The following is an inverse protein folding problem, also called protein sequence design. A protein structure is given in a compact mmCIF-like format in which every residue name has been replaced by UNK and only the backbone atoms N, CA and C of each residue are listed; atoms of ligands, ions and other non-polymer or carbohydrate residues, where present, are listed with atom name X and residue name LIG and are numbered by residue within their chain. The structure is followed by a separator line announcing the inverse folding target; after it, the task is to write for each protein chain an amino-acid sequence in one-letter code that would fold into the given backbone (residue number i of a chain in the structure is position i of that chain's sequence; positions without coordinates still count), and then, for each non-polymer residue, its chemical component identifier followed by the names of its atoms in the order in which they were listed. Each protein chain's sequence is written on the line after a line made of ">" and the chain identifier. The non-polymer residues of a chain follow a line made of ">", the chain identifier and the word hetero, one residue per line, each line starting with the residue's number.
data_IF_712719999471
#
_entry.id   IF_712719999471
#
_cell.length_a   1.000
_cell.length_b   1.000
_cell.length_c   1.000
_cell.angle_alpha   90.00
_cell.angle_beta   90.00
_cell.angle_gamma   90.00
#
_symmetry.space_group_name_H-M   'P 1'
#
loop_
_entity.id
_entity.type
_entity.pdbx_description
1 polymer ?
#
# COMPACT_ATOMS: atom_id res chain seq x y z
N UNK A 1 53.50 -25.46 24.61
CA UNK A 1 52.73 -24.51 23.08
C UNK A 1 51.42 -24.53 23.14
N UNK A 2 50.63 -24.12 23.65
CA UNK A 2 50.06 -22.77 23.88
C UNK A 2 49.46 -22.56 22.41
N UNK A 3 47.90 -22.18 22.12
CA UNK A 3 46.84 -21.89 21.66
C UNK A 3 46.54 -22.56 20.41
N UNK A 4 45.12 -22.84 20.66
CA UNK A 4 44.14 -22.65 19.52
C UNK A 4 42.54 -22.15 20.40
N UNK A 5 42.38 -20.98 20.69
CA UNK A 5 41.92 -19.95 20.26
C UNK A 5 39.88 -20.66 20.27
N UNK A 6 39.52 -19.92 21.50
CA UNK A 6 37.97 -20.04 21.47
C UNK A 6 37.14 -20.01 20.11
N UNK A 7 36.64 -20.85 19.57
CA UNK A 7 35.65 -19.77 18.03
C UNK A 7 34.47 -20.24 19.38
N UNK A 8 33.81 -18.60 19.44
CA UNK A 8 32.90 -18.63 19.95
C UNK A 8 31.64 -18.59 18.07
N UNK A 9 31.00 -19.40 18.81
CA UNK A 9 29.61 -19.46 17.80
C UNK A 9 28.83 -18.00 17.74
N UNK A 10 29.29 -17.20 16.48
CA UNK A 10 28.65 -16.04 16.58
C UNK A 10 27.39 -16.71 15.68
N UNK A 11 26.15 -16.94 16.59
CA UNK A 11 25.33 -16.77 16.08
C UNK A 11 24.48 -16.05 16.73
N UNK A 12 24.10 -14.55 16.77
CA UNK A 12 22.78 -13.75 17.01
C UNK A 12 23.39 -12.62 16.42
N UNK A 13 22.44 -12.20 15.79
CA UNK A 13 22.56 -10.87 14.69
C UNK A 13 21.16 -10.91 14.06
N UNK A 14 20.58 -11.95 13.82
CA UNK A 14 19.31 -11.86 13.09
C UNK A 14 18.12 -11.50 13.71
N UNK A 15 18.68 -10.26 14.23
CA UNK A 15 17.56 -9.37 15.52
C UNK A 15 16.30 -8.98 14.23
N UNK A 16 15.74 -9.75 13.54
CA UNK A 16 14.42 -9.29 12.63
C UNK A 16 14.57 -7.87 12.97
N UNK A 17 14.86 -6.90 11.80
CA UNK A 17 14.22 -5.54 11.29
C UNK A 17 12.68 -5.73 11.49
N UNK A 18 12.44 -5.27 12.64
CA UNK A 18 10.96 -5.35 12.98
C UNK A 18 10.21 -3.78 12.28
N UNK A 19 9.75 -3.67 10.88
CA UNK A 19 9.42 -2.90 10.10
C UNK A 19 8.29 -2.48 10.96
N UNK A 20 7.78 -1.15 11.23
CA UNK A 20 6.92 -0.49 12.09
C UNK A 20 5.38 -1.12 10.63
N UNK A 21 4.40 -0.87 11.49
CA UNK A 21 3.28 -1.59 10.39
C UNK A 21 2.87 -0.53 8.77
N UNK A 22 3.71 0.61 9.06
CA UNK A 22 3.24 1.66 8.26
C UNK A 22 4.91 1.39 6.95
N UNK A 23 6.10 1.51 7.07
CA UNK A 23 6.96 0.52 6.65
C UNK A 23 6.74 -1.02 5.71
N UNK A 24 5.79 -1.42 6.83
CA UNK A 24 5.38 -3.23 6.30
C UNK A 24 4.51 -2.74 4.58
N UNK A 25 3.58 -1.87 5.28
CA UNK A 25 2.11 -1.23 4.04
C UNK A 25 3.15 -0.43 2.96
N UNK A 26 4.04 0.23 3.37
CA UNK A 26 5.00 1.18 2.07
C UNK A 26 4.85 0.07 1.19
N UNK A 27 6.33 -0.88 1.92
CA UNK A 27 6.75 -2.09 1.08
C UNK A 27 5.88 -2.56 0.45
N UNK A 28 4.88 -3.10 0.68
CA UNK A 28 3.74 -4.07 0.49
C UNK A 28 3.03 -3.18 -1.20
N UNK A 29 2.85 -1.66 -1.01
CA UNK A 29 2.12 -1.16 -1.69
C UNK A 29 3.14 -0.97 -3.22
N UNK A 30 4.79 -1.30 -2.60
CA UNK A 30 5.41 -0.74 -3.37
C UNK A 30 6.14 -2.06 -4.45
N UNK A 31 5.48 -3.25 -4.01
CA UNK A 31 5.91 -4.25 -4.28
C UNK A 31 4.50 -4.58 -5.65
N UNK A 32 3.23 -4.27 -5.00
CA UNK A 32 1.91 -4.26 -5.93
C UNK A 32 2.05 -3.60 -6.81
N UNK A 33 2.39 -2.07 -6.95
CA UNK A 33 2.29 -1.26 -7.76
C UNK A 33 3.02 -1.71 -8.52
N UNK A 34 4.74 -1.98 -8.52
CA UNK A 34 5.79 -2.62 -8.95
C UNK A 34 5.15 -3.52 -9.75
N UNK A 35 4.57 -4.62 -9.45
CA UNK A 35 4.29 -5.90 -10.19
C UNK A 35 3.18 -6.00 -11.00
N UNK A 36 2.54 -4.40 -11.00
CA UNK A 36 1.47 -3.93 -12.40
C UNK A 36 1.73 -3.37 -13.59
N UNK A 37 3.25 -2.90 -12.94
CA UNK A 37 3.82 -1.99 -14.29
C UNK A 37 4.11 -2.84 -15.31
N UNK A 38 4.07 -2.52 -16.37
CA UNK A 38 4.53 -2.74 -17.77
C UNK A 38 6.00 -3.86 -17.77
N UNK A 39 7.11 -2.54 -17.08
CA UNK A 39 8.25 -3.72 -16.63
C UNK A 39 8.38 -2.92 -15.61
N UNK A 40 8.59 -3.69 -14.34
CA UNK A 40 8.51 -3.50 -12.83
C UNK A 40 10.04 -2.79 -12.46
N UNK A 41 10.94 -2.58 -13.63
CA UNK A 41 12.22 -2.05 -13.34
C UNK A 41 12.14 -0.55 -13.76
N UNK A 42 10.97 -0.45 -14.22
CA UNK A 42 11.00 1.02 -14.59
C UNK A 42 9.92 1.90 -13.34
N UNK A 43 9.60 1.51 -12.53
CA UNK A 43 9.42 1.65 -10.89
C UNK A 43 10.12 2.51 -10.27
N UNK A 44 9.69 3.54 -9.91
CA UNK A 44 10.37 4.34 -8.93
C UNK A 44 9.27 4.77 -8.30
N UNK A 45 9.84 4.18 -6.91
CA UNK A 45 8.98 5.30 -5.93
C UNK A 45 9.35 6.26 -5.30
N UNK A 46 8.41 6.94 -5.28
CA UNK A 46 7.98 8.65 -4.28
C UNK A 46 7.68 8.87 -3.33
N UNK A 47 6.60 9.30 -2.89
CA UNK A 47 6.24 9.63 -1.38
C UNK A 47 5.30 8.59 -0.80
N UNK A 48 5.20 8.36 0.58
CA UNK A 48 4.54 7.40 0.65
C UNK A 48 3.82 8.52 1.95
N UNK A 49 2.61 8.35 2.23
CA UNK A 49 1.63 9.15 3.51
C UNK A 49 0.85 7.75 4.19
N UNK A 50 1.18 7.29 5.41
CA UNK A 50 0.62 6.50 6.11
C UNK A 50 -0.43 7.46 7.21
N UNK A 51 -1.78 6.17 7.36
CA UNK A 51 -2.36 6.52 8.44
C UNK A 51 -3.03 5.09 8.50
N UNK A 52 -3.33 4.52 10.38
CA UNK A 52 -4.32 4.57 10.50
C UNK A 52 -5.88 3.96 9.63
N UNK A 53 -6.12 2.87 8.91
CA UNK A 53 -7.16 2.71 8.99
C UNK A 53 -8.20 1.99 9.32
N UNK A 54 -9.42 2.57 9.90
CA UNK A 54 -10.26 2.37 10.39
C UNK A 54 -11.90 1.27 10.14
N UNK A 55 -12.32 0.93 10.59
CA UNK A 55 -14.16 0.28 10.45
C UNK A 55 -14.57 1.45 9.71
N UNK A 56 -14.98 2.71 10.44
CA UNK A 56 -15.41 4.06 9.82
C UNK A 56 -14.73 4.21 8.83
N UNK A 57 -13.91 4.31 8.48
CA UNK A 57 -12.93 4.70 7.16
C UNK A 57 -13.43 4.16 5.58
N UNK A 58 -13.39 2.55 6.02
CA UNK A 58 -14.36 1.23 5.37
C UNK A 58 -15.16 1.39 5.02
N UNK A 59 -16.51 1.64 6.02
CA UNK A 59 -17.59 2.22 5.89
C UNK A 59 -17.70 3.19 4.75
N UNK A 60 -17.35 4.44 5.53
CA UNK A 60 -17.62 6.12 4.39
C UNK A 60 -17.04 5.71 2.39
N UNK A 61 -15.57 5.00 2.79
CA UNK A 61 -15.64 4.49 1.25
C UNK A 61 -16.62 3.74 0.69
N UNK A 62 -17.13 2.59 1.16
CA UNK A 62 -17.84 1.89 1.07
C UNK A 62 -19.30 3.00 0.62
N UNK A 63 -19.71 3.36 1.21
CA UNK A 63 -20.91 4.09 0.88
C UNK A 63 -20.59 5.47 0.01
N UNK A 64 -19.60 5.84 -0.59
CA UNK A 64 -18.96 6.74 -1.25
C UNK A 64 -19.41 6.05 -2.83
N UNK A 65 -18.76 5.24 -2.88
CA UNK A 65 -18.63 4.10 -3.44
C UNK A 65 -20.33 3.73 -4.29
N UNK A 66 -20.85 3.41 -3.41
CA UNK A 66 -22.09 2.92 -3.96
C UNK A 66 -22.95 4.42 -4.06
N UNK A 67 -22.79 5.70 -3.85
CA UNK A 67 -23.09 6.73 -4.11
C UNK A 67 -22.68 7.12 -5.72
N UNK A 68 -21.41 6.52 -6.17
CA UNK A 68 -21.08 6.94 -7.62
C UNK A 68 -21.54 5.96 -8.22
N UNK A 69 -22.23 4.74 -7.83
CA UNK A 69 -22.75 3.37 -8.79
C UNK A 69 -24.46 4.04 -8.73
N UNK A 70 -25.43 4.34 -7.66
CA UNK A 70 -26.46 4.76 -7.63
C UNK A 70 -26.43 6.09 -8.38
N UNK A 71 -25.57 7.08 -8.94
CA UNK A 71 -25.64 8.27 -9.51
C UNK A 71 -25.48 7.22 -10.94
N UNK A 72 -25.31 6.37 -11.38
CA UNK A 72 -24.72 5.79 -12.86
C UNK A 72 -26.03 4.72 -13.20
N UNK A 73 -26.50 4.06 -12.30
CA UNK A 73 -28.25 3.73 -12.88
C UNK A 73 -28.69 3.03 -11.45
N UNK A 74 -30.31 3.00 -11.56
CA UNK A 74 -31.49 2.41 -10.93
C UNK A 74 -30.58 1.35 -9.94
N UNK A 75 -30.95 1.51 -8.49
CA UNK A 75 -31.59 0.53 -7.76
C UNK A 75 -30.84 0.80 -6.15
N UNK A 76 -31.21 1.01 -4.83
CA UNK A 76 -30.49 1.39 -3.49
C UNK A 76 -30.66 -0.03 -2.99
N UNK A 77 -28.78 -0.25 -3.35
CA UNK A 77 -28.26 -1.61 -2.98
C UNK A 77 -28.30 -0.89 -1.67
N UNK A 78 -28.47 -2.06 -0.63
CA UNK A 78 -28.95 -2.09 0.95
C UNK A 78 -27.12 -1.30 1.47
N UNK A 79 -27.51 0.42 2.15
CA UNK A 79 -26.41 0.85 2.73
C UNK A 79 -25.89 -0.17 4.13
N UNK A 80 -24.59 -0.36 3.79
CA UNK A 80 -23.99 -1.52 4.48
C UNK A 80 -23.86 -0.94 5.45
N UNK A 81 -24.64 -1.32 6.85
CA UNK A 81 -24.73 -1.32 8.34
C UNK A 81 -23.97 -1.02 8.98
N UNK A 82 -23.71 0.44 8.69
CA UNK A 82 -22.32 1.34 9.68
C UNK A 82 -22.00 0.07 10.47
N UNK A 83 -20.47 -0.05 10.41
CA UNK A 83 -20.13 -1.19 12.25
C UNK A 83 -19.44 0.00 12.25
N UNK A 84 -20.09 0.00 13.73
CA UNK A 84 -19.71 1.34 14.45
C UNK A 84 -18.13 1.05 14.94
N UNK A 85 -17.21 1.78 15.15
CA UNK A 85 -15.94 1.05 15.19
C UNK A 85 -14.67 1.69 15.08
N UNK A 86 -14.20 2.16 16.16
CA UNK A 86 -12.69 3.08 15.70
C UNK A 86 -11.86 2.11 15.89
N UNK A 87 -12.06 0.83 15.63
CA UNK A 87 -11.02 0.18 15.48
C UNK A 87 -9.66 -0.19 14.09
N UNK A 88 -8.90 0.00 14.27
CA UNK A 88 -7.90 -0.28 13.17
C UNK A 88 -8.04 -1.47 12.79
N UNK A 89 -8.18 -1.69 11.30
CA UNK A 89 -8.05 -3.11 10.40
C UNK A 89 -7.21 -2.92 9.42
N UNK A 90 -6.19 -1.81 9.45
CA UNK A 90 -5.72 -1.79 8.39
C UNK A 90 -4.67 -0.52 8.04
N UNK A 91 -3.75 -0.33 7.12
CA UNK A 91 -2.65 0.68 7.10
C UNK A 91 -3.62 1.77 5.98
N UNK A 92 -4.00 3.17 5.74
CA UNK A 92 -4.33 3.42 4.40
C UNK A 92 -3.30 4.08 4.02
N UNK A 93 -2.97 4.13 2.76
CA UNK A 93 -1.41 4.11 2.37
C UNK A 93 -1.62 5.31 0.80
N UNK A 94 -1.71 6.41 0.74
CA UNK A 94 -1.18 7.34 -0.48
C UNK A 94 -0.22 6.97 -0.94
N UNK A 95 0.30 7.07 -2.45
CA UNK A 95 1.42 6.82 -2.91
C UNK A 95 1.74 7.44 -4.09
N UNK A 96 2.54 8.61 -3.89
CA UNK A 96 3.30 8.68 -5.52
C UNK A 96 4.27 8.10 -5.66
N UNK A 97 4.23 8.21 -7.14
CA UNK A 97 5.09 7.11 -7.73
C UNK A 97 5.41 7.40 -9.44
N UNK A 98 6.53 7.03 -9.91
CA UNK A 98 6.94 7.67 -11.41
C UNK A 98 7.05 5.93 -12.22
N UNK A 99 6.58 5.85 -13.54
CA UNK A 99 7.40 4.93 -13.98
C UNK A 99 8.03 5.52 -15.24
N UNK A 100 9.55 4.75 -14.87
CA UNK A 100 10.97 5.83 -15.67
C UNK A 100 11.34 4.64 -16.81
N UNK A 101 10.76 4.41 -17.95
CA UNK A 101 10.99 3.34 -18.69
C UNK A 101 12.71 3.33 -19.53
N UNK A 102 13.31 2.85 -20.17
CA UNK A 102 15.11 2.36 -20.75
C UNK A 102 15.06 3.93 -21.69
N UNK A 103 14.16 3.84 -22.30
CA UNK A 103 14.31 5.24 -23.61
C UNK A 103 13.70 6.78 -22.80
N UNK A 104 13.80 6.66 -21.19
CA UNK A 104 13.72 7.88 -20.58
C UNK A 104 12.36 8.61 -20.94
N UNK A 105 11.60 7.80 -21.30
CA UNK A 105 10.18 8.60 -20.68
C UNK A 105 9.72 8.26 -19.44
N UNK A 106 9.09 9.70 -18.78
CA UNK A 106 9.22 9.74 -17.18
C UNK A 106 7.32 9.73 -17.88
N UNK A 107 6.42 8.77 -16.82
CA UNK A 107 5.16 9.04 -16.10
C UNK A 107 5.02 9.49 -14.54
N UNK A 108 4.40 10.05 -14.37
CA UNK A 108 4.08 10.41 -12.63
C UNK A 108 2.45 9.96 -12.67
N UNK A 109 2.82 9.07 -11.52
CA UNK A 109 1.25 8.68 -11.16
C UNK A 109 0.87 8.18 -9.90
N UNK A 110 -0.12 8.66 -9.17
CA UNK A 110 -0.51 8.14 -7.38
C UNK A 110 -1.53 7.53 -7.35
N UNK A 111 -1.68 6.73 -6.48
CA UNK A 111 -2.70 5.99 -5.88
C UNK A 111 -2.71 5.81 -4.21
N UNK A 112 -4.45 5.31 -4.12
CA UNK A 112 -4.72 5.16 -3.01
C UNK A 112 -4.94 3.91 -2.54
N UNK A 113 -4.05 3.50 -1.51
CA UNK A 113 -3.80 1.75 -0.89
C UNK A 113 -4.66 1.44 0.34
N UNK A 114 -4.84 0.43 0.79
CA UNK A 114 -5.48 0.14 2.25
C UNK A 114 -4.61 -1.22 2.23
N UNK A 115 -3.64 -1.34 2.92
CA UNK A 115 -2.74 -2.52 3.14
C UNK A 115 -3.45 -3.06 4.83
N UNK A 116 -4.38 -4.66 4.79
CA UNK A 116 -4.69 -5.00 5.65
C UNK A 116 -3.73 -6.03 6.63
N UNK A 117 -3.75 -6.45 7.72
CA UNK A 117 -2.45 -7.04 8.49
C UNK A 117 -1.98 -8.29 8.26
N UNK A 118 -3.02 -8.87 7.22
CA UNK A 118 -2.62 -10.43 6.39
C UNK A 118 -1.39 -9.67 5.07
N UNK A 119 -1.44 -8.85 4.92
CA UNK A 119 -0.60 -8.66 4.07
C UNK A 119 -1.77 -8.08 2.50
N UNK A 120 -2.55 -8.19 2.50
CA UNK A 120 -3.86 -7.88 1.39
C UNK A 120 -3.45 -6.07 0.84
N UNK A 121 -3.37 -5.95 -0.01
CA UNK A 121 -3.34 -4.75 -0.46
C UNK A 121 -4.64 -4.25 -1.84
N UNK A 122 -5.22 -3.31 -1.36
CA UNK A 122 -6.29 -2.91 -1.92
C UNK A 122 -6.41 -1.96 -2.29
N UNK A 123 -6.34 -1.47 -3.49
CA UNK A 123 -6.46 -0.08 -4.20
C UNK A 123 -8.08 0.03 -4.42
N UNK A 124 -8.13 1.94 -3.35
CA UNK A 124 -9.30 2.20 -3.57
C UNK A 124 -10.22 3.20 -4.32
N UNK A 125 -9.25 3.91 -5.36
CA UNK A 125 -9.58 4.93 -6.16
C UNK A 125 -8.80 4.63 -7.74
N UNK A 126 -8.98 3.91 -8.91
CA UNK A 126 -7.66 3.93 -9.76
C UNK A 126 -7.50 5.57 -9.91
N UNK A 127 -6.36 5.10 -9.79
CA UNK A 127 -4.98 5.61 -10.01
C UNK A 127 -5.30 7.34 -11.03
N UNK A 128 -4.86 8.10 -10.64
CA UNK A 128 -5.12 9.21 -11.71
C UNK A 128 -4.24 9.48 -12.54
N UNK A 129 -3.64 9.23 -13.41
CA UNK A 129 -2.31 9.30 -14.42
C UNK A 129 -1.87 10.73 -14.21
N UNK A 130 -1.38 11.81 -13.85
CA UNK A 130 -1.19 12.66 -14.10
C UNK A 130 -0.38 12.77 -15.48
N UNK A 131 -1.08 13.89 -16.59
CA UNK A 131 -0.14 13.53 -17.90
C UNK A 131 0.68 14.33 -18.37
N UNK A 132 1.34 13.49 -19.33
CA UNK A 132 3.01 13.93 -19.71
C UNK A 132 3.44 15.50 -19.62
N UNK A 133 4.00 15.65 -18.92
CA UNK A 133 4.88 17.08 -19.45
C UNK A 133 6.09 16.45 -20.64
#
# INVERSE_FOLDING_TARGET
>A
MKICFFLLPAVTLLAGCNNSPEKRAESAVSEYVGNRMGDPASYRAGTFDTKPYTRQDSATYAAQVAQLNADSAATPATAPKLANGTAQIGTFVRHDYREQTKVGDVSRDSGEFVVYPNGDVVQLIPSHRLKRR
#
